data_IF_632884426926
#
_entry.id   IF_632884426926
#
_cell.length_a   1.000
_cell.length_b   1.000
_cell.length_c   1.000
_cell.angle_alpha   90.00
_cell.angle_beta   90.00
_cell.angle_gamma   90.00
#
_symmetry.space_group_name_H-M   'P 1'
#
loop_
_entity.id
_entity.type
_entity.pdbx_description
1 polymer ?
#
# COMPACT_ATOMS: atom_id res chain seq x y z
N UNK A 1 11.94 6.84 -25.85
CA UNK A 1 11.03 7.54 -25.57
C UNK A 1 9.79 6.83 -23.72
N UNK A 2 9.68 5.53 -24.38
CA UNK A 2 9.16 4.96 -23.16
C UNK A 2 10.02 4.85 -21.88
N UNK A 3 11.25 4.77 -21.72
CA UNK A 3 12.04 4.34 -20.47
C UNK A 3 11.76 5.96 -20.13
N UNK A 4 11.98 6.66 -20.64
CA UNK A 4 11.75 8.26 -19.88
C UNK A 4 10.46 8.84 -19.58
N UNK A 5 9.81 8.35 -20.34
CA UNK A 5 7.81 8.34 -20.37
C UNK A 5 7.59 7.80 -18.39
N UNK A 6 8.17 6.37 -18.24
CA UNK A 6 8.93 5.45 -16.86
C UNK A 6 8.98 6.51 -16.08
N UNK A 7 10.41 6.38 -16.24
CA UNK A 7 11.06 7.91 -15.12
C UNK A 7 10.58 9.02 -14.33
N UNK A 8 9.67 9.46 -15.62
CA UNK A 8 8.75 10.49 -15.12
C UNK A 8 7.44 10.25 -14.15
N UNK A 9 6.71 9.00 -15.03
CA UNK A 9 5.62 8.29 -14.32
C UNK A 9 6.53 8.42 -12.74
N UNK A 10 7.67 7.75 -12.74
CA UNK A 10 7.93 6.77 -11.32
C UNK A 10 8.20 8.61 -10.27
N UNK A 11 8.93 8.92 -11.10
CA UNK A 11 9.41 10.49 -10.03
C UNK A 11 7.83 11.43 -9.74
N UNK A 12 7.14 11.19 -10.68
CA UNK A 12 5.45 11.80 -9.52
C UNK A 12 5.25 11.18 -8.79
N UNK A 13 5.03 10.10 -9.25
CA UNK A 13 4.37 8.45 -8.09
C UNK A 13 5.02 8.93 -6.81
N UNK A 14 6.53 9.29 -6.93
CA UNK A 14 7.69 9.10 -6.03
C UNK A 14 7.39 10.44 -5.12
N UNK A 15 6.77 11.71 -5.65
CA UNK A 15 6.53 12.66 -5.45
C UNK A 15 4.98 13.13 -4.62
N UNK A 16 4.29 12.45 -5.38
CA UNK A 16 2.79 12.43 -4.62
C UNK A 16 2.69 11.33 -3.35
N UNK A 17 3.45 10.09 -3.20
CA UNK A 17 3.25 9.61 -2.34
C UNK A 17 4.71 9.85 -1.28
N UNK A 18 5.30 10.71 -1.44
CA UNK A 18 6.09 11.33 -0.26
C UNK A 18 6.10 11.39 1.28
N UNK A 19 4.63 12.56 0.91
CA UNK A 19 4.39 12.46 2.44
C UNK A 19 3.92 11.29 3.77
N UNK A 20 3.13 10.33 2.77
CA UNK A 20 2.78 9.45 3.17
C UNK A 20 4.13 8.07 3.55
N UNK A 21 4.76 8.38 2.87
CA UNK A 21 6.20 7.47 3.13
C UNK A 21 6.77 7.76 4.05
N UNK A 22 6.73 9.21 4.65
CA UNK A 22 7.59 9.98 5.72
C UNK A 22 6.66 9.60 6.65
N UNK A 23 5.21 9.62 7.21
CA UNK A 23 4.73 9.00 7.52
C UNK A 23 4.88 7.70 8.43
N UNK A 24 5.37 6.75 7.12
CA UNK A 24 5.83 5.52 7.40
C UNK A 24 7.21 5.28 8.30
N UNK A 25 8.41 6.44 7.62
CA UNK A 25 9.72 6.23 8.33
C UNK A 25 9.99 6.20 9.65
N UNK A 26 9.33 6.47 10.21
CA UNK A 26 9.37 5.92 11.81
C UNK A 26 8.57 4.49 12.41
N UNK A 27 7.50 4.59 11.64
CA UNK A 27 6.69 3.03 12.04
C UNK A 27 7.35 2.19 12.41
N UNK A 28 8.59 1.69 11.73
CA UNK A 28 9.39 0.41 12.10
C UNK A 28 10.36 0.27 13.51
N UNK A 29 10.62 1.51 13.61
CA UNK A 29 11.63 1.93 14.77
C UNK A 29 10.33 2.23 16.32
N UNK A 30 8.99 2.10 15.79
CA UNK A 30 7.92 2.72 17.00
C UNK A 30 8.25 2.12 18.06
N UNK A 31 8.25 2.56 19.28
CA UNK A 31 8.41 1.56 20.55
C UNK A 31 7.16 0.59 20.71
N UNK A 32 5.79 0.75 20.45
CA UNK A 32 4.81 -0.20 20.19
C UNK A 32 5.24 -1.36 19.96
N UNK A 33 6.15 -2.00 19.59
CA UNK A 33 6.81 -3.06 19.23
C UNK A 33 6.52 -3.81 20.35
N UNK A 34 7.18 -3.27 21.41
CA UNK A 34 7.73 -4.54 22.05
C UNK A 34 7.49 -3.89 24.12
N UNK A 35 6.49 -2.75 23.83
CA UNK A 35 5.47 -2.60 25.20
C UNK A 35 4.90 -4.05 25.38
N UNK A 36 5.36 -4.34 26.51
CA UNK A 36 4.70 -5.40 27.49
C UNK A 36 3.76 -4.63 28.03
N UNK A 37 2.21 -4.71 27.96
CA UNK A 37 1.40 -4.39 28.48
C UNK A 37 0.79 -5.10 29.70
N UNK A 38 2.09 -4.64 30.39
CA UNK A 38 2.35 -4.88 32.07
C UNK A 38 1.95 -3.62 33.09
N UNK A 39 2.36 -2.58 32.63
CA UNK A 39 1.86 -1.06 32.75
C UNK A 39 0.27 -0.98 33.47
N UNK A 40 -0.87 -1.85 32.73
CA UNK A 40 -2.19 -1.68 33.31
C UNK A 40 -2.63 -2.60 33.60
N UNK A 41 -1.91 -3.27 34.46
CA UNK A 41 -2.30 -3.66 36.02
C UNK A 41 -2.59 -3.24 37.12
N UNK A 42 -2.80 -2.05 37.08
CA UNK A 42 -3.60 -1.30 38.05
C UNK A 42 -4.49 -0.56 37.77
N UNK A 43 -5.80 -1.98 37.98
CA UNK A 43 -7.41 -1.43 38.52
C UNK A 43 -7.89 -2.71 38.90
N UNK A 44 -7.84 -3.00 40.61
CA UNK A 44 -8.33 -3.95 40.98
C UNK A 44 -9.82 -3.98 40.69
N UNK A 45 -10.45 -5.10 40.28
CA UNK A 45 -11.91 -5.88 40.48
C UNK A 45 -12.02 -7.07 39.34
N UNK A 46 -11.85 -7.85 39.65
CA UNK A 46 -12.82 -9.59 39.19
C UNK A 46 -11.82 -9.84 37.77
N UNK A 47 -10.80 -10.76 38.17
CA UNK A 47 -10.37 -11.50 37.15
C UNK A 47 -11.89 -11.92 35.63
N UNK A 48 -12.36 -11.26 35.59
CA UNK A 48 -13.51 -11.36 33.96
C UNK A 48 -12.43 -11.27 32.84
N UNK A 49 -11.80 -12.59 31.88
CA UNK A 49 -11.43 -12.07 30.87
C UNK A 49 -12.22 -11.51 30.26
N UNK A 50 -12.23 -10.38 30.15
CA UNK A 50 -12.83 -9.24 28.50
C UNK A 50 -11.86 -9.64 27.65
N UNK A 51 -12.80 -10.14 26.42
CA UNK A 51 -11.64 -10.39 25.34
C UNK A 51 -11.38 -8.98 24.83
N UNK A 52 -10.07 -8.92 24.63
CA UNK A 52 -9.46 -7.43 24.19
C UNK A 52 -10.24 -6.93 22.98
N UNK A 53 -11.09 -6.20 23.24
CA UNK A 53 -12.21 -5.07 22.36
C UNK A 53 -10.72 -4.94 21.17
N UNK A 54 -11.34 -5.10 19.81
CA UNK A 54 -10.65 -4.75 18.11
C UNK A 54 -9.56 -3.19 19.07
N UNK A 55 -8.13 -3.66 18.67
CA UNK A 55 -7.40 -2.40 19.13
C UNK A 55 -7.51 -1.38 18.10
N UNK A 56 -7.61 -0.03 18.33
CA UNK A 56 -7.79 0.87 17.62
C UNK A 56 -6.32 0.72 16.50
N UNK A 57 -6.36 1.30 15.14
CA UNK A 57 -4.96 1.30 14.50
C UNK A 57 -4.30 2.52 14.65
N UNK A 58 -3.04 2.63 14.64
CA UNK A 58 -1.93 3.32 15.22
C UNK A 58 -2.23 5.22 14.71
N UNK A 59 -1.99 6.28 15.42
CA UNK A 59 -2.01 7.06 14.94
C UNK A 59 -0.97 7.09 13.76
N UNK A 60 -0.39 6.56 13.07
CA UNK A 60 0.58 7.00 12.01
C UNK A 60 0.09 6.34 10.80
N UNK A 61 -1.11 4.77 10.96
CA UNK A 61 -1.81 4.14 9.44
C UNK A 61 -3.13 4.87 10.10
N UNK A 62 -3.86 5.75 10.50
CA UNK A 62 -4.93 6.53 10.31
C UNK A 62 -4.58 7.52 9.46
N UNK A 63 -3.16 8.61 9.54
CA UNK A 63 -2.55 9.49 8.84
C UNK A 63 -2.24 8.79 7.50
N UNK A 64 -1.81 7.62 7.54
CA UNK A 64 -1.53 6.93 6.33
C UNK A 64 -3.00 6.58 5.55
N UNK A 65 -3.96 6.42 5.88
CA UNK A 65 -4.92 5.74 5.12
C UNK A 65 -6.27 7.15 5.13
N UNK A 66 -5.93 8.26 5.81
CA UNK A 66 -6.79 9.48 5.64
C UNK A 66 -6.26 9.90 4.31
N UNK A 67 -4.79 9.80 3.85
CA UNK A 67 -3.89 10.76 3.04
C UNK A 67 -4.63 9.84 2.00
N UNK A 68 -4.32 8.87 1.68
CA UNK A 68 -4.71 7.79 0.89
C UNK A 68 -6.11 7.83 0.26
N UNK A 69 -7.35 8.58 1.39
CA UNK A 69 -8.67 8.46 0.96
C UNK A 69 -8.55 9.58 0.56
N UNK A 70 -7.89 11.23 0.55
CA UNK A 70 -7.83 12.02 -0.19
C UNK A 70 -7.25 12.34 -1.05
N UNK A 71 -6.66 11.03 -1.52
CA UNK A 71 -6.54 11.35 -3.19
C UNK A 71 -7.13 11.26 -4.34
N UNK A 72 -8.17 10.56 -4.25
CA UNK A 72 -9.17 10.61 -4.82
C UNK A 72 -9.90 12.37 -5.63
N UNK A 73 -9.73 13.45 -4.61
CA UNK A 73 -9.90 14.80 -4.09
C UNK A 73 -9.05 15.46 -5.15
N UNK A 74 -7.53 15.02 -5.35
CA UNK A 74 -6.74 15.58 -5.50
C UNK A 74 -6.68 15.38 -6.77
N UNK A 75 -7.08 14.17 -7.84
CA UNK A 75 -7.33 14.45 -8.86
C UNK A 75 -8.50 14.67 -9.44
N UNK A 76 -10.02 15.00 -8.66
CA UNK A 76 -10.37 15.74 -9.24
C UNK A 76 -10.66 16.80 -10.00
N UNK A 77 -9.35 17.42 -9.32
CA UNK A 77 -8.59 18.77 -10.13
C UNK A 77 -8.34 18.99 -11.53
N UNK A 78 -8.24 17.64 -11.63
CA UNK A 78 -7.72 17.05 -13.23
C UNK A 78 -8.72 16.87 -14.28
N UNK A 79 -9.70 16.53 -13.48
CA UNK A 79 -10.96 15.91 -14.70
C UNK A 79 -11.58 15.86 -15.78
N UNK A 80 -11.28 17.78 -16.22
CA UNK A 80 -11.29 18.29 -17.00
C UNK A 80 -10.20 18.58 -18.12
N UNK A 81 -8.87 17.86 -17.90
CA UNK A 81 -8.21 17.65 -18.44
C UNK A 81 -7.36 16.42 -18.85
N UNK A 82 -6.88 16.42 -20.06
CA UNK A 82 -6.19 15.01 -20.36
C UNK A 82 -4.38 14.89 -19.76
N UNK A 83 -4.15 15.50 -18.80
CA UNK A 83 -3.29 15.70 -18.50
C UNK A 83 -2.53 14.26 -17.45
N UNK A 84 -3.55 13.69 -16.88
CA UNK A 84 -3.47 12.61 -16.24
C UNK A 84 -3.62 11.37 -17.08
N UNK A 85 -3.44 11.54 -18.11
CA UNK A 85 -3.81 10.44 -19.49
C UNK A 85 -2.94 10.07 -20.01
N UNK A 86 -1.86 10.77 -19.71
CA UNK A 86 -0.49 11.07 -20.37
C UNK A 86 0.59 9.28 -19.73
N UNK A 87 0.43 8.36 -20.92
CA UNK A 87 1.60 7.34 -20.90
C UNK A 87 0.65 6.13 -19.69
N UNK A 88 -0.33 6.13 -19.35
CA UNK A 88 -0.51 5.13 -18.57
C UNK A 88 -0.39 4.20 -18.20
N UNK A 89 0.39 3.13 -19.24
CA UNK A 89 0.45 1.96 -19.59
C UNK A 89 2.26 2.11 -18.84
N UNK A 90 2.96 3.52 -18.78
CA UNK A 90 4.13 3.47 -17.79
C UNK A 90 3.95 3.74 -16.23
N UNK A 91 2.59 3.39 -15.66
CA UNK A 91 2.45 3.72 -14.36
C UNK A 91 3.36 2.18 -13.89
N UNK A 92 3.81 2.79 -12.50
CA UNK A 92 4.65 1.48 -12.17
C UNK A 92 2.80 0.20 -11.21
N UNK A 93 3.17 -0.74 -11.46
CA UNK A 93 2.14 -1.38 -10.72
C UNK A 93 0.54 -1.07 -11.19
N UNK A 94 0.80 -0.93 -12.43
CA UNK A 94 -0.56 -0.57 -13.28
C UNK A 94 -1.31 -2.34 -13.63
N UNK A 95 -2.60 -1.69 -13.14
CA UNK A 95 -3.35 -2.97 -13.44
C UNK A 95 -3.80 -3.64 -14.80
N UNK A 96 -2.87 -4.65 -15.50
CA UNK A 96 -2.88 -4.82 -16.84
C UNK A 96 -4.43 -4.76 -17.57
N UNK A 97 -5.58 -5.33 -16.71
CA UNK A 97 -7.05 -5.69 -16.72
C UNK A 97 -7.44 -4.32 -17.00
N UNK A 98 -6.97 -3.34 -16.40
CA UNK A 98 -7.52 -1.98 -16.64
C UNK A 98 -6.59 -1.29 -17.64
N UNK A 99 -5.27 -1.61 -18.23
CA UNK A 99 -4.79 -0.86 -19.10
C UNK A 99 -4.78 -1.74 -20.49
N UNK A 100 -5.67 -2.75 -21.09
CA UNK A 100 -5.71 -3.69 -21.65
C UNK A 100 -6.89 -3.41 -22.69
N UNK A 101 -8.11 -2.75 -21.78
CA UNK A 101 -9.19 -2.15 -22.22
C UNK A 101 -8.97 -0.21 -22.82
N UNK A 102 -7.71 0.32 -22.30
CA UNK A 102 -7.53 1.57 -22.84
C UNK A 102 -7.39 1.41 -24.33
N UNK A 103 -8.00 2.26 -25.39
CA UNK A 103 -7.57 2.68 -26.83
C UNK A 103 -6.00 2.76 -26.73
N UNK A 104 -5.50 1.82 -27.38
CA UNK A 104 -4.38 2.22 -27.77
C UNK A 104 -3.95 3.25 -28.07
N UNK A 105 -2.96 3.97 -27.47
CA UNK A 105 -2.37 5.41 -28.21
C UNK A 105 -2.03 5.19 -28.88
N UNK A 106 -2.93 5.66 -30.50
CA UNK A 106 -2.04 5.57 -31.58
C UNK A 106 -0.79 6.63 -31.69
N UNK A 107 0.37 5.96 -31.91
CA UNK A 107 1.33 7.03 -32.09
C UNK A 107 1.23 7.57 -33.10
N UNK A 108 1.26 9.39 -32.96
CA UNK A 108 0.84 9.87 -34.21
C UNK A 108 1.90 9.67 -35.20
N UNK A 109 1.22 9.04 -36.48
CA UNK A 109 1.93 9.01 -37.45
C UNK A 109 3.04 10.42 -38.26
N UNK A 110 3.82 9.83 -38.46
CA UNK A 110 4.72 11.24 -38.64
C UNK A 110 4.27 11.83 -40.25
N UNK A 111 3.73 12.98 -39.79
CA UNK A 111 3.43 13.87 -40.78
C UNK A 111 4.53 14.47 -41.69
N UNK A 112 5.16 14.17 -42.40
CA UNK A 112 6.26 15.23 -43.50
C UNK A 112 5.70 16.04 -43.65
N UNK A 113 6.32 17.31 -42.96
CA UNK A 113 6.20 18.62 -43.88
C UNK A 113 4.87 19.11 -44.27
N UNK A 114 3.68 19.64 -43.84
CA UNK A 114 2.81 20.74 -43.88
C UNK A 114 2.04 21.47 -42.86
N UNK A 115 2.38 22.74 -42.47
CA UNK A 115 1.50 23.54 -41.62
C UNK A 115 0.28 24.02 -41.93
N UNK A 116 -0.25 23.46 -40.67
CA UNK A 116 -1.53 23.62 -41.01
C UNK A 116 -2.92 22.89 -39.48
N UNK A 117 -2.88 23.57 -38.92
CA UNK A 117 -4.10 23.67 -37.75
C UNK A 117 -4.56 22.23 -37.87
N UNK A 118 -4.39 20.85 -36.40
CA UNK A 118 -5.62 19.71 -36.47
C UNK A 118 -4.88 20.07 -35.14
N UNK A 119 -6.35 20.42 -34.57
CA UNK A 119 -6.76 19.97 -33.31
C UNK A 119 -7.60 18.88 -33.45
N UNK A 120 -6.25 17.44 -33.85
CA UNK A 120 -6.56 16.53 -33.45
C UNK A 120 -7.09 15.98 -32.19
N UNK A 121 -8.47 15.41 -32.24
CA UNK A 121 -9.51 15.12 -31.07
C UNK A 121 -8.28 14.43 -30.40
N UNK A 122 -7.71 14.55 -29.07
CA UNK A 122 -7.28 13.45 -28.51
C UNK A 122 -8.49 12.47 -28.01
N UNK A 123 -8.40 11.19 -28.25
CA UNK A 123 -9.19 10.56 -27.56
C UNK A 123 -8.86 10.75 -26.24
N UNK A 124 -10.23 11.77 -25.66
CA UNK A 124 -10.03 11.29 -24.35
C UNK A 124 -10.89 10.36 -23.62
N UNK A 125 -9.97 9.38 -22.86
CA UNK A 125 -9.90 8.45 -22.06
C UNK A 125 -11.43 9.06 -20.66
N UNK A 126 -11.69 8.00 -20.40
CA UNK A 126 -13.02 8.52 -19.39
C UNK A 126 -12.46 9.06 -18.16
N UNK A 127 -12.22 10.47 -17.44
CA UNK A 127 -11.41 10.70 -16.48
C UNK A 127 -11.74 9.62 -14.97
N UNK A 128 -12.52 8.98 -14.86
CA UNK A 128 -13.05 7.92 -14.41
C UNK A 128 -12.07 6.84 -14.13
N UNK A 129 -11.92 6.19 -15.41
CA UNK A 129 -10.57 5.14 -15.90
C UNK A 129 -9.23 5.53 -15.89
N UNK A 130 -9.40 6.90 -15.86
CA UNK A 130 -7.80 7.78 -15.59
C UNK A 130 -7.76 7.94 -14.40
N UNK A 131 -8.75 8.37 -13.27
CA UNK A 131 -8.21 8.25 -12.05
C UNK A 131 -8.18 6.60 -11.27
N UNK A 132 -8.93 6.03 -11.79
CA UNK A 132 -8.91 4.54 -11.17
C UNK A 132 -7.35 3.77 -11.30
N UNK A 133 -6.82 4.02 -12.63
CA UNK A 133 -5.96 3.47 -13.44
C UNK A 133 -4.43 4.05 -12.01
N UNK A 134 -4.96 5.73 -11.90
CA UNK A 134 -3.80 6.24 -10.88
C UNK A 134 -4.15 5.79 -9.50
N UNK A 135 -5.32 5.56 -8.96
CA UNK A 135 -5.39 5.54 -7.63
C UNK A 135 -4.80 3.98 -7.28
N UNK A 136 -5.05 2.61 -8.13
CA UNK A 136 -4.99 1.60 -8.01
C UNK A 136 -3.05 1.70 -7.96
N UNK A 137 -2.22 2.04 -8.85
CA UNK A 137 -0.99 2.25 -9.30
C UNK A 137 -0.34 3.20 -7.67
N UNK A 138 -1.08 4.21 -7.20
CA UNK A 138 -0.21 4.66 -6.39
C UNK A 138 -0.45 3.95 -4.97
N UNK A 139 -1.70 3.16 -5.18
CA UNK A 139 -1.72 2.50 -3.48
C UNK A 139 -0.90 1.52 -4.14
N UNK A 140 -1.65 0.26 -4.91
CA UNK A 140 -0.16 -0.64 -4.89
C UNK A 140 1.44 -0.57 -4.71
N UNK A 141 1.74 0.97 -5.59
CA UNK A 141 3.33 1.49 -5.09
C UNK A 141 3.63 1.64 -3.23
N UNK A 142 3.04 2.28 -2.41
CA UNK A 142 2.65 1.98 -1.10
C UNK A 142 2.71 1.20 -0.69
N UNK A 143 1.78 0.31 -0.92
CA UNK A 143 2.00 -1.35 -0.39
C UNK A 143 3.15 -2.12 -0.38
N UNK A 144 3.29 -2.06 -1.65
CA UNK A 144 5.08 -2.53 -2.03
C UNK A 144 5.83 -1.66 -1.32
N UNK A 145 6.45 -0.78 -0.74
CA UNK A 145 7.08 0.04 -0.12
C UNK A 145 7.08 -0.56 0.97
N UNK A 146 5.87 -0.53 2.10
CA UNK A 146 5.09 -1.01 2.92
C UNK A 146 6.02 -2.56 2.95
N UNK A 147 5.36 -3.28 2.57
CA UNK A 147 5.82 -4.87 2.89
C UNK A 147 7.24 -4.88 1.99
N UNK A 148 7.72 -4.35 1.81
CA UNK A 148 9.24 -4.72 1.11
C UNK A 148 10.28 -3.81 1.76
N UNK A 149 9.89 -2.93 2.33
CA UNK A 149 11.01 -1.20 2.81
C UNK A 149 10.43 -1.36 4.39
N UNK A 150 9.52 -1.34 4.75
CA UNK A 150 8.92 -0.84 6.34
C UNK A 150 8.65 -1.89 7.11
N UNK A 151 8.02 -2.67 6.81
CA UNK A 151 7.58 -3.97 8.02
C UNK A 151 8.88 -4.77 8.37
N UNK A 152 9.59 -5.26 6.87
CA UNK A 152 10.74 -6.14 7.46
C UNK A 152 12.21 -5.25 8.14
N UNK A 153 12.00 -4.19 8.22
CA UNK A 153 13.04 -3.37 9.39
C UNK A 153 12.25 -3.36 10.95
N UNK A 154 10.91 -3.76 11.06
CA UNK A 154 11.06 -3.95 12.66
C UNK A 154 11.86 -4.79 12.70
N UNK A 155 12.61 -4.84 14.49
CA UNK A 155 13.47 -5.58 14.55
C UNK A 155 13.06 -6.61 15.64
N UNK A 156 11.85 -6.14 16.42
CA UNK A 156 11.18 -7.44 17.08
C UNK A 156 9.75 -6.96 17.58
N UNK A 157 9.01 -7.92 17.48
CA UNK A 157 7.38 -8.18 17.69
C UNK A 157 7.19 -9.13 18.56
N UNK A 158 6.64 -8.36 19.52
CA UNK A 158 6.13 -9.03 20.96
C UNK A 158 4.56 -9.52 20.67
N UNK A 159 3.83 -10.39 21.47
CA UNK A 159 2.31 -10.48 21.25
C UNK A 159 1.56 -8.92 21.34
N UNK A 160 1.90 -8.15 22.12
CA UNK A 160 1.03 -6.46 22.07
C UNK A 160 1.30 -6.31 20.64
N UNK A 161 2.96 -6.16 20.17
CA UNK A 161 3.31 -5.57 19.32
C UNK A 161 2.26 -6.14 18.00
N UNK A 162 2.68 -7.60 18.15
CA UNK A 162 1.73 -8.12 17.15
C UNK A 162 0.41 -7.77 16.59
N UNK A 163 -0.24 -7.88 18.00
CA UNK A 163 -1.60 -7.61 18.03
C UNK A 163 -2.24 -5.87 17.57
N UNK A 164 -1.28 -5.38 17.75
CA UNK A 164 -1.28 -3.55 17.07
C UNK A 164 -1.11 -3.91 15.35
N UNK A 165 0.12 -4.55 14.93
CA UNK A 165 0.30 -4.66 13.15
C UNK A 165 -0.94 -5.20 12.89
N UNK A 166 -1.44 -5.87 13.56
CA UNK A 166 -2.36 -6.91 13.00
C UNK A 166 -4.12 -5.82 12.81
N UNK A 167 -4.08 -5.39 13.45
CA UNK A 167 -5.01 -3.93 13.97
C UNK A 167 -4.61 -3.13 12.61
N UNK A 168 -3.41 -2.85 12.71
CA UNK A 168 -3.10 -1.70 11.59
C UNK A 168 -3.06 -1.96 10.21
N UNK A 169 -2.55 -3.63 10.05
CA UNK A 169 -3.04 -3.86 8.06
C UNK A 169 -4.13 -4.40 8.18
N UNK A 170 -4.78 -4.69 9.30
CA UNK A 170 -6.44 -5.00 8.58
C UNK A 170 -7.24 -3.52 8.72
N UNK A 171 -6.53 -2.80 8.69
CA UNK A 171 -7.39 -1.36 9.15
C UNK A 171 -7.13 -0.34 7.69
N UNK A 172 -5.58 -0.52 7.01
CA UNK A 172 -5.33 -0.50 5.41
C UNK A 172 -5.87 -1.38 4.86
N UNK A 173 -5.95 -3.18 4.62
CA UNK A 173 -6.34 -3.55 3.90
C UNK A 173 -8.23 -3.33 3.38
N UNK A 174 -8.50 -2.94 4.77
CA UNK A 174 -10.20 -2.07 4.86
C UNK A 174 -10.17 -1.00 3.68
N UNK A 175 -9.43 0.07 4.14
CA UNK A 175 -9.33 1.06 3.18
C UNK A 175 -8.79 0.90 1.92
N UNK A 176 -7.66 0.23 1.56
CA UNK A 176 -7.03 -0.18 0.11
C UNK A 176 -8.36 -0.70 -0.81
N UNK A 177 -9.00 -1.59 -0.07
CA UNK A 177 -10.55 -1.69 -0.69
C UNK A 177 -11.44 -1.22 -1.73
N UNK A 178 -11.49 0.04 -0.42
CA UNK A 178 -12.54 1.18 -0.79
C UNK A 178 -11.94 1.90 -2.25
N UNK A 179 -10.38 2.11 -1.99
CA UNK A 179 -9.80 2.43 -3.32
C UNK A 179 -9.33 1.32 -4.53
N UNK A 180 -10.30 0.63 -4.50
CA UNK A 180 -10.19 -0.82 -5.50
C UNK A 180 -8.70 -1.22 -5.30
N UNK A 181 -7.86 -1.30 -4.55
CA UNK A 181 -6.62 -2.28 -4.42
C UNK A 181 -6.64 -3.64 -3.92
N UNK A 182 -6.12 -4.37 -4.21
CA UNK A 182 -5.66 -5.99 -3.61
C UNK A 182 -4.59 -5.89 -3.50
N UNK A 183 -3.92 -6.58 -2.15
CA UNK A 183 -3.06 -7.32 -2.37
C UNK A 183 -2.67 -8.38 -1.14
N UNK A 184 -1.98 -9.34 -2.09
CA UNK A 184 -1.78 -10.59 -1.97
C UNK A 184 -0.80 -11.11 -0.63
N UNK A 185 0.16 -9.96 -0.34
CA UNK A 185 1.33 -9.94 0.17
C UNK A 185 1.15 -9.26 1.33
N UNK A 186 0.23 -8.13 1.26
CA UNK A 186 -0.52 -7.04 2.68
C UNK A 186 -1.24 -8.68 3.63
N UNK A 187 -2.27 -9.21 2.57
CA UNK A 187 -3.02 -10.32 3.34
C UNK A 187 -2.21 -11.61 4.03
N UNK A 188 -1.20 -11.80 3.54
CA UNK A 188 -0.26 -12.54 3.83
C UNK A 188 0.64 -12.30 5.46
N UNK A 189 1.11 -11.13 4.94
CA UNK A 189 1.41 -10.59 6.88
C UNK A 189 0.68 -10.16 7.23
N UNK A 190 -0.76 -9.93 7.55
CA UNK A 190 -1.66 -10.10 8.37
C UNK A 190 -1.99 -11.28 8.97
N UNK A 191 -2.00 -12.75 8.48
CA UNK A 191 -2.36 -13.78 8.91
C UNK A 191 -1.24 -13.93 9.56
N UNK A 192 0.50 -13.81 8.93
CA UNK A 192 1.57 -14.26 9.66
C UNK A 192 1.60 -13.74 11.09
N UNK A 193 1.61 -12.44 10.73
CA UNK A 193 1.14 -11.41 12.37
C UNK A 193 0.10 -11.67 13.91
N UNK A 194 -0.90 -12.32 13.20
CA UNK A 194 -2.18 -12.94 13.62
C UNK A 194 -1.71 -14.41 14.33
N UNK A 195 -1.23 -15.07 13.97
CA UNK A 195 0.13 -16.62 14.75
C UNK A 195 0.57 -15.97 15.73
N UNK A 196 -0.13 -17.01 16.69
CA UNK A 196 0.27 -17.41 17.71
C UNK A 196 1.89 -17.60 17.82
N UNK A 197 2.45 -17.77 19.31
CA UNK A 197 3.79 -18.00 19.00
C UNK A 197 4.25 -19.78 18.43
N UNK A 198 3.19 -20.50 19.62
CA UNK A 198 3.26 -21.85 19.26
C UNK A 198 3.11 -22.56 17.24
N UNK A 199 1.83 -21.83 17.29
CA UNK A 199 1.41 -21.72 15.63
C UNK A 199 2.52 -21.35 14.93
N UNK A 200 2.90 -20.26 15.24
CA UNK A 200 3.81 -19.86 14.61
C UNK A 200 5.32 -21.04 13.69
N UNK A 201 5.44 -20.56 14.95
CA UNK A 201 6.56 -21.96 15.04
C UNK A 201 6.04 -23.60 14.41
N UNK A 202 5.16 -23.98 14.35
CA UNK A 202 4.98 -25.06 14.13
C UNK A 202 4.39 -24.87 12.55
N UNK A 203 4.24 -23.49 12.07
CA UNK A 203 4.04 -23.29 10.18
C UNK A 203 5.25 -23.00 9.68
N UNK A 204 6.34 -22.60 10.30
CA UNK A 204 8.01 -22.40 10.20
C UNK A 204 8.39 -23.66 10.05
N UNK A 205 8.16 -24.62 10.75
CA UNK A 205 8.90 -26.31 10.63
C UNK A 205 8.46 -27.14 9.46
N UNK A 206 6.77 -26.41 9.40
CA UNK A 206 6.03 -27.19 8.03
C UNK A 206 6.62 -26.17 6.83
N UNK A 207 6.80 -25.07 6.56
CA UNK A 207 6.44 -24.58 5.34
C UNK A 207 8.22 -24.30 4.77
N UNK A 208 8.12 -24.46 3.74
CA UNK A 208 9.87 -24.13 2.83
C UNK A 208 10.06 -22.69 2.96
N UNK A 209 11.24 -22.91 3.20
CA UNK A 209 12.38 -21.23 3.30
C UNK A 209 11.89 -20.32 2.24
N UNK A 210 11.58 -20.47 1.59
CA UNK A 210 10.83 -19.60 0.24
C UNK A 210 9.75 -18.56 0.52
N UNK A 211 8.85 -18.64 1.72
CA UNK A 211 8.03 -17.89 2.13
C UNK A 211 8.81 -16.65 2.83
N UNK A 212 8.87 -15.38 2.14
CA UNK A 212 9.38 -14.13 2.65
C UNK A 212 8.70 -13.80 3.84
N UNK A 213 7.61 -13.49 3.54
CA UNK A 213 6.78 -13.08 4.78
C UNK A 213 6.98 -14.08 6.11
N UNK A 214 6.73 -15.07 5.63
CA UNK A 214 6.95 -15.87 6.77
C UNK A 214 8.38 -15.70 7.57
N UNK A 215 9.38 -15.72 6.67
CA UNK A 215 10.70 -15.41 7.48
C UNK A 215 10.95 -14.26 7.90
N UNK A 216 10.18 -13.07 7.45
CA UNK A 216 10.62 -11.63 8.54
C UNK A 216 9.61 -11.79 9.27
N UNK A 217 8.06 -12.58 9.43
CA UNK A 217 7.48 -12.32 11.09
C UNK A 217 8.48 -12.99 11.81
N UNK A 218 8.81 -14.45 10.80
CA UNK A 218 9.42 -15.58 12.50
C UNK A 218 10.68 -14.88 12.83
N UNK A 219 11.88 -14.44 12.26
CA UNK A 219 12.50 -13.22 12.65
C UNK A 219 12.10 -12.51 13.54
N UNK A 220 11.01 -11.61 13.53
CA UNK A 220 10.73 -10.40 14.65
C UNK A 220 10.36 -11.06 15.47
N UNK A 221 8.82 -12.51 15.66
CA UNK A 221 8.66 -12.82 16.48
C UNK A 221 9.83 -14.13 17.64
N UNK A 222 11.39 -14.34 16.98
CA UNK A 222 12.09 -15.06 17.36
C UNK A 222 11.68 -16.96 17.78
N UNK A 223 10.84 -16.84 16.08
CA UNK A 223 10.49 -17.91 16.23
C UNK A 223 11.44 -19.37 15.51
N UNK A 224 12.93 -18.59 14.92
CA UNK A 224 13.87 -18.91 14.47
C UNK A 224 14.88 -18.46 15.01
#
# INVERSE_FOLDING_TARGET
MFDFAKACQISLQDTILSPLRQQLASYAISSIWVITTEESRNTTFNDLQVPTFSLSPSEIFQRVTEGLLNLPRLFEVYADDDALSFSLQTLPYADPELLKNLPAASVPDIPTHSRRHSVTKSVTLDPEVVSTAWLSSLGQSLLAHLTTEVLPRINKLNSGGAAQLASDLGYLSNVIRVINVESEELEQWKEYVELNDDAGKAKVDTKNDEDRVLNHVARMRGWR
#
